data_IF_517586791561
#
_entry.id   IF_517586791561
#
_cell.length_a   1.000
_cell.length_b   1.000
_cell.length_c   1.000
_cell.angle_alpha   90.00
_cell.angle_beta   90.00
_cell.angle_gamma   90.00
#
_symmetry.space_group_name_H-M   'P 1'
#
loop_
_entity.id
_entity.type
_entity.pdbx_description
1 polymer ?
#
# COMPACT_ATOMS: atom_id res chain seq x y z
N UNK A 1 12.63 50.20 4.93
CA UNK A 1 13.26 48.45 4.78
C UNK A 1 12.73 47.66 5.70
N UNK A 2 11.65 46.57 4.71
CA UNK A 2 11.48 45.60 4.80
C UNK A 2 11.97 44.39 4.74
N UNK A 3 13.08 43.69 5.47
CA UNK A 3 13.69 42.33 4.84
C UNK A 3 12.86 41.57 4.73
N UNK A 4 12.40 40.87 3.43
CA UNK A 4 11.97 39.91 3.29
C UNK A 4 12.60 38.77 3.09
N UNK A 5 12.57 38.35 4.33
CA UNK A 5 13.50 36.44 5.00
C UNK A 5 13.08 35.91 4.12
N UNK A 6 13.36 35.96 2.60
CA UNK A 6 13.15 34.78 1.74
C UNK A 6 14.05 33.84 2.07
N UNK A 7 13.65 32.90 2.46
CA UNK A 7 13.89 31.56 2.99
C UNK A 7 14.81 30.93 1.79
N UNK A 8 15.93 30.43 1.77
CA UNK A 8 16.34 29.83 0.58
C UNK A 8 16.18 28.58 0.53
N UNK A 9 16.11 28.25 -1.21
CA UNK A 9 15.22 27.19 -1.31
C UNK A 9 15.28 25.96 -0.67
N UNK A 10 16.89 25.55 -0.23
CA UNK A 10 16.70 24.92 0.20
C UNK A 10 16.04 24.54 1.78
N UNK A 11 16.14 25.51 2.44
CA UNK A 11 15.54 25.63 4.00
C UNK A 11 13.42 25.70 3.53
N UNK A 12 13.12 26.36 2.29
CA UNK A 12 12.03 26.32 1.87
C UNK A 12 11.82 24.06 1.87
N UNK A 13 12.52 23.48 1.38
CA UNK A 13 11.83 21.72 1.87
C UNK A 13 11.82 21.54 2.80
N UNK A 14 12.72 22.41 3.90
CA UNK A 14 13.00 21.43 5.42
C UNK A 14 11.53 22.16 5.76
N UNK A 15 11.08 23.57 5.31
CA UNK A 15 10.04 23.83 6.04
C UNK A 15 8.36 23.24 5.86
N UNK A 16 8.29 22.69 4.35
CA UNK A 16 7.17 22.48 3.51
C UNK A 16 6.94 21.31 3.71
N UNK A 17 7.76 19.87 4.06
CA UNK A 17 7.86 18.79 4.05
C UNK A 17 6.67 18.52 5.37
N UNK A 18 7.35 19.06 6.68
CA UNK A 18 6.56 19.04 7.66
C UNK A 18 5.12 18.83 7.76
N UNK A 19 5.10 20.45 6.87
CA UNK A 19 3.55 20.95 7.06
C UNK A 19 2.75 20.19 5.97
N UNK A 20 3.43 19.71 4.83
CA UNK A 20 2.72 18.32 4.09
C UNK A 20 1.89 17.11 4.65
N UNK A 21 3.47 16.83 5.59
CA UNK A 21 2.75 16.02 6.30
C UNK A 21 1.53 15.94 7.62
N UNK A 22 1.68 17.02 8.13
CA UNK A 22 0.69 17.26 9.37
C UNK A 22 -0.66 17.33 8.16
N UNK A 23 -0.62 18.21 6.87
CA UNK A 23 -1.90 17.73 6.14
C UNK A 23 -2.53 17.05 5.89
N UNK A 24 -1.52 15.46 5.41
CA UNK A 24 -1.35 14.35 4.93
C UNK A 24 -2.30 13.29 5.87
N UNK A 25 -1.72 13.76 7.17
CA UNK A 25 -2.60 12.91 8.50
C UNK A 25 -3.32 13.54 8.35
N UNK A 26 -3.65 14.95 8.33
CA UNK A 26 -5.24 15.24 8.76
C UNK A 26 -6.08 14.21 7.58
N UNK A 27 -5.90 14.43 6.55
CA UNK A 27 -6.27 13.51 5.25
C UNK A 27 -6.59 12.35 5.63
N UNK A 28 -5.60 11.55 5.76
CA UNK A 28 -5.67 10.13 6.36
C UNK A 28 -6.71 9.95 7.53
N UNK A 29 -6.58 10.55 8.74
CA UNK A 29 -7.80 11.06 9.89
C UNK A 29 -9.01 10.62 9.01
N UNK A 30 -9.19 12.11 8.44
CA UNK A 30 -10.62 12.13 8.00
C UNK A 30 -11.38 11.03 7.48
N UNK A 31 -10.69 10.21 6.18
CA UNK A 31 -10.98 9.39 5.34
C UNK A 31 -10.63 7.97 5.77
N UNK A 32 -10.44 7.61 6.80
CA UNK A 32 -10.02 6.08 7.80
C UNK A 32 -11.08 6.45 8.86
N UNK A 33 -11.87 7.38 9.16
CA UNK A 33 -13.20 7.67 10.24
C UNK A 33 -14.12 6.65 10.13
N UNK A 34 -14.43 6.87 8.73
CA UNK A 34 -14.95 5.56 8.75
C UNK A 34 -14.96 4.25 9.83
N UNK A 35 -13.65 4.05 9.50
CA UNK A 35 -13.53 2.72 10.93
C UNK A 35 -14.12 3.35 12.17
N UNK A 36 -14.24 4.23 12.70
CA UNK A 36 -15.91 4.39 14.01
C UNK A 36 -17.14 3.82 13.54
N UNK A 37 -17.68 3.96 12.28
CA UNK A 37 -18.71 2.94 12.09
C UNK A 37 -18.35 1.42 12.02
N UNK A 38 -17.80 1.16 11.87
CA UNK A 38 -16.90 -0.53 12.17
C UNK A 38 -15.65 -0.56 11.91
N UNK A 39 -15.28 -1.27 12.83
CA UNK A 39 -13.84 -1.63 12.99
C UNK A 39 -12.36 -1.76 12.21
N UNK A 40 -13.37 -2.95 11.33
CA UNK A 40 -12.20 -3.65 10.01
C UNK A 40 -12.12 -2.23 9.10
N UNK A 41 -13.42 -1.67 8.83
CA UNK A 41 -13.18 -0.18 8.09
C UNK A 41 -11.65 0.36 8.09
N UNK A 42 -11.30 0.75 9.82
CA UNK A 42 -9.72 1.32 9.32
C UNK A 42 -9.07 1.03 8.64
N UNK A 43 -8.83 -0.73 8.32
CA UNK A 43 -7.44 -1.42 7.88
C UNK A 43 -8.25 -1.73 6.32
N UNK A 44 -9.44 -1.34 5.83
CA UNK A 44 -10.22 -2.23 4.53
C UNK A 44 -10.25 -0.55 3.52
N UNK A 45 -11.70 -0.50 3.28
CA UNK A 45 -12.13 0.81 3.28
C UNK A 45 -11.47 2.03 2.58
N UNK A 46 -11.21 2.20 4.56
CA UNK A 46 -10.50 3.72 4.78
C UNK A 46 -8.79 3.83 4.21
N UNK A 47 -8.48 2.71 4.54
CA UNK A 47 -7.08 2.17 4.08
C UNK A 47 -6.86 2.63 2.69
N UNK A 48 -7.70 1.95 1.41
CA UNK A 48 -7.86 2.42 0.23
C UNK A 48 -7.97 4.18 -0.09
N UNK A 49 -9.36 4.28 0.80
CA UNK A 49 -9.00 6.12 0.36
C UNK A 49 -8.24 6.99 1.04
N UNK A 50 -7.63 6.06 2.19
CA UNK A 50 -6.15 7.16 2.70
C UNK A 50 -5.25 7.40 2.17
N UNK A 51 -4.69 6.18 1.06
CA UNK A 51 -3.58 6.44 0.53
C UNK A 51 -4.07 6.73 -0.81
N UNK A 52 -5.03 6.86 -1.71
CA UNK A 52 -5.53 7.57 -2.60
C UNK A 52 -5.37 9.02 -2.61
N UNK A 53 -6.14 9.31 -1.29
CA UNK A 53 -6.11 10.56 -0.58
C UNK A 53 -4.66 11.42 -0.53
N UNK A 54 -3.63 10.82 0.33
CA UNK A 54 -2.49 11.05 0.49
C UNK A 54 -1.65 11.73 -1.08
N UNK A 55 -2.27 10.31 -1.31
CA UNK A 55 -1.64 11.07 -3.29
C UNK A 55 -2.27 11.85 -4.22
N UNK A 56 -3.21 11.92 -4.20
CA UNK A 56 -3.90 13.14 -4.71
C UNK A 56 -3.19 14.43 -4.35
N UNK A 57 -3.41 14.83 -2.51
CA UNK A 57 -3.22 16.14 -1.98
C UNK A 57 -1.83 15.72 -2.29
N UNK A 58 -0.84 15.08 -2.61
CA UNK A 58 0.41 15.72 -2.18
C UNK A 58 0.75 16.52 -4.10
N UNK A 59 -0.36 16.30 -4.60
CA UNK A 59 -0.10 16.85 -5.65
C UNK A 59 -0.75 18.10 -5.64
N UNK A 60 -1.89 18.28 -5.05
CA UNK A 60 -2.07 19.57 -4.36
C UNK A 60 -1.63 20.53 -3.68
N UNK A 61 -1.38 19.81 -3.10
CA UNK A 61 -0.36 20.75 -2.01
C UNK A 61 1.25 21.43 -3.12
N UNK A 62 1.39 20.45 -3.70
CA UNK A 62 2.78 20.98 -4.04
C UNK A 62 2.55 21.79 -5.71
N UNK A 63 1.56 21.59 -6.11
CA UNK A 63 0.95 22.19 -7.40
C UNK A 63 2.21 22.08 -8.55
N UNK A 64 2.53 21.25 -8.50
CA UNK A 64 3.64 20.79 -9.35
C UNK A 64 3.44 20.54 -10.91
N UNK A 65 3.44 21.15 -11.74
CA UNK A 65 2.89 20.97 -13.06
C UNK A 65 3.60 20.32 -13.71
N UNK A 66 3.26 19.36 -14.67
CA UNK A 66 3.31 18.71 -15.24
C UNK A 66 5.27 17.37 -16.10
N UNK A 67 5.32 16.94 -14.77
CA UNK A 67 6.12 16.01 -14.94
C UNK A 67 5.41 14.69 -15.09
N UNK A 68 5.62 14.38 -16.03
CA UNK A 68 4.82 12.54 -16.23
C UNK A 68 5.14 11.52 -15.12
N UNK A 69 6.47 11.36 -14.95
CA UNK A 69 6.81 10.40 -13.78
C UNK A 69 5.99 10.11 -12.76
N UNK A 70 5.53 12.00 -11.86
CA UNK A 70 5.57 11.89 -10.93
C UNK A 70 3.71 11.45 -10.96
N UNK A 71 3.06 12.06 -12.09
CA UNK A 71 1.84 11.66 -12.38
C UNK A 71 1.43 10.02 -11.96
N UNK A 72 2.43 9.44 -13.38
CA UNK A 72 2.17 8.41 -13.24
C UNK A 72 2.15 7.69 -11.74
N UNK A 73 3.21 8.36 -11.07
CA UNK A 73 3.28 7.43 -9.70
C UNK A 73 2.21 7.78 -8.49
N UNK A 74 1.87 9.20 -8.03
CA UNK A 74 -0.01 9.63 -7.76
C UNK A 74 -0.53 8.75 -8.78
N UNK A 75 -0.86 8.45 -10.01
CA UNK A 75 -1.79 7.60 -10.36
C UNK A 75 -1.67 6.30 -9.76
N UNK A 76 -0.39 5.68 -9.70
CA UNK A 76 -0.61 4.18 -9.45
C UNK A 76 -1.36 3.87 -7.81
N UNK A 77 -0.69 5.46 -6.94
CA UNK A 77 -1.67 4.92 -5.81
C UNK A 77 -3.19 5.49 -5.60
N UNK A 78 -3.10 6.40 -6.69
CA UNK A 78 -5.08 6.60 -6.64
C UNK A 78 -5.58 5.23 -7.38
N UNK A 79 -5.30 4.98 -7.99
CA UNK A 79 -5.87 3.81 -8.66
C UNK A 79 -5.84 2.47 -7.62
N UNK A 80 -4.66 2.35 -7.60
CA UNK A 80 -4.70 1.01 -6.50
C UNK A 80 -5.87 1.27 -5.18
N UNK A 81 -5.80 2.64 -4.67
CA UNK A 81 -6.20 2.64 -3.69
C UNK A 81 -7.93 3.04 -3.61
N UNK A 82 -8.73 3.33 -4.83
CA UNK A 82 -9.68 3.51 -5.38
C UNK A 82 -10.16 2.29 -5.49
N UNK A 83 -9.45 1.47 -6.35
CA UNK A 83 -9.59 -0.31 -6.82
C UNK A 83 -10.02 -0.40 -5.55
N UNK A 84 -9.37 -0.88 -4.62
CA UNK A 84 -8.96 -1.59 -3.33
C UNK A 84 -10.34 -1.13 -2.59
N UNK A 85 -10.76 0.23 -2.42
CA UNK A 85 -12.08 0.96 -1.13
C UNK A 85 -12.81 0.08 -2.12
N UNK A 86 -13.23 0.71 -3.59
CA UNK A 86 -14.53 0.01 -4.35
C UNK A 86 -14.87 -1.56 -4.26
N UNK A 87 -13.64 -2.34 -4.48
CA UNK A 87 -13.09 -4.10 -4.73
C UNK A 87 -14.10 -4.65 -2.66
N UNK A 88 -13.64 -3.89 -2.01
CA UNK A 88 -13.77 -4.32 -0.82
C UNK A 88 -15.44 -3.66 -0.51
N UNK A 89 -15.97 -2.79 -0.72
CA UNK A 89 -17.00 -2.25 -0.86
C UNK A 89 -18.49 -3.33 -1.19
N UNK A 90 -17.84 -3.23 -2.57
CA UNK A 90 -18.68 -4.44 -3.49
C UNK A 90 -18.40 -5.64 -3.05
N UNK A 91 -17.66 -6.48 -2.41
CA UNK A 91 -17.45 -7.84 -1.73
C UNK A 91 -18.23 -7.89 -0.35
N UNK A 92 -18.44 -6.89 0.33
CA UNK A 92 -19.55 -6.59 1.77
C UNK A 92 -20.48 -7.33 1.27
N UNK A 93 -21.05 -6.00 0.32
CA UNK A 93 -22.85 -6.11 0.31
C UNK A 93 -22.96 -7.67 -0.67
N UNK A 94 -22.60 -8.35 -0.77
CA UNK A 94 -22.76 -9.69 -1.64
C UNK A 94 -23.05 -10.85 -0.79
N UNK A 95 -24.15 -11.67 -0.85
CA UNK A 95 -24.87 -12.23 0.22
C UNK A 95 -23.75 -13.33 0.65
N UNK A 96 -23.22 -13.78 -0.02
CA UNK A 96 -22.37 -14.71 -0.27
C UNK A 96 -21.14 -14.30 0.86
N UNK A 97 -21.22 -13.53 1.24
CA UNK A 97 -19.84 -13.18 2.09
C UNK A 97 -20.19 -12.55 3.35
N UNK A 98 -21.95 -12.51 3.71
CA UNK A 98 -22.11 -12.31 4.69
C UNK A 98 -21.98 -13.10 5.98
N UNK A 99 -22.09 -14.05 5.96
CA UNK A 99 -21.10 -15.20 7.20
C UNK A 99 -19.89 -14.77 7.35
N UNK A 100 -19.00 -14.21 6.55
CA UNK A 100 -17.45 -13.86 6.60
C UNK A 100 -17.33 -12.72 7.53
N UNK A 101 -18.42 -11.93 6.74
CA UNK A 101 -18.50 -10.46 7.48
C UNK A 101 -19.04 -10.27 9.08
N UNK A 102 -19.85 -11.45 9.44
CA UNK A 102 -20.36 -11.35 10.61
C UNK A 102 -19.02 -11.91 11.23
N UNK A 103 -18.55 -12.95 11.36
CA UNK A 103 -17.20 -13.46 11.76
C UNK A 103 -15.84 -12.45 11.78
N UNK A 104 -15.73 -11.42 10.51
CA UNK A 104 -15.22 -10.71 10.52
C UNK A 104 -15.17 -9.58 11.59
N UNK A 105 -16.31 -9.16 12.02
CA UNK A 105 -16.71 -8.39 12.54
C UNK A 105 -16.40 -8.43 14.26
N UNK A 106 -16.69 -10.08 14.49
CA UNK A 106 -16.49 -10.40 16.01
C UNK A 106 -14.93 -9.86 16.22
N UNK A 107 -14.34 -10.45 15.21
CA UNK A 107 -12.40 -10.83 15.15
C UNK A 107 -11.86 -9.51 15.33
N UNK A 108 -12.37 -8.23 14.72
CA UNK A 108 -12.32 -6.60 15.33
C UNK A 108 -12.83 -6.01 15.69
N UNK A 109 -13.78 -6.83 16.82
CA UNK A 109 -14.76 -6.27 17.61
C UNK A 109 -14.02 -5.57 18.65
N UNK A 110 -13.75 -4.29 18.76
CA UNK A 110 -12.92 -3.33 19.86
C UNK A 110 -14.15 -2.61 20.71
N UNK A 111 -14.24 -2.50 21.47
CA UNK A 111 -15.24 -2.39 22.71
C UNK A 111 -15.15 -0.84 23.65
N UNK A 112 -13.89 -0.51 23.57
CA UNK A 112 -12.97 0.49 24.16
C UNK A 112 -13.18 1.60 23.05
N UNK A 113 -13.68 2.77 23.50
CA UNK A 113 -13.63 3.95 22.37
C UNK A 113 -11.78 4.64 22.42
N UNK A 114 -11.23 4.50 23.49
CA UNK A 114 -9.97 4.72 23.33
C UNK A 114 -8.85 3.65 22.49
N UNK A 115 -8.81 2.46 22.23
CA UNK A 115 -8.65 1.56 21.54
C UNK A 115 -8.69 2.23 20.34
N UNK A 116 -10.36 2.74 20.09
CA UNK A 116 -10.40 2.48 18.56
C UNK A 116 -9.67 3.91 18.41
N UNK A 117 -9.46 4.98 18.84
CA UNK A 117 -8.68 6.19 18.56
C UNK A 117 -7.56 5.79 19.03
N UNK A 118 -6.86 4.83 19.32
CA UNK A 118 -4.83 4.58 19.00
C UNK A 118 -5.43 4.16 17.82
N UNK A 119 -5.80 3.04 17.70
CA UNK A 119 -5.98 2.69 16.31
C UNK A 119 -5.90 3.01 14.98
N UNK A 120 -7.11 4.40 14.78
CA UNK A 120 -7.19 5.40 14.17
C UNK A 120 -6.11 5.84 13.72
N UNK A 121 -5.44 6.32 14.73
CA UNK A 121 -4.24 7.65 14.89
C UNK A 121 -3.21 6.29 14.02
N UNK A 122 -2.72 5.24 14.66
CA UNK A 122 -1.40 4.26 14.38
C UNK A 122 -1.90 4.02 12.74
N UNK A 123 -3.05 3.57 12.07
CA UNK A 123 -3.51 3.37 10.95
C UNK A 123 -3.32 4.68 10.17
N UNK A 124 -3.39 5.65 10.76
CA UNK A 124 -3.71 6.99 9.69
C UNK A 124 -1.49 7.32 9.70
N UNK A 125 -1.02 7.32 10.82
CA UNK A 125 0.40 7.80 10.72
C UNK A 125 0.88 6.28 9.76
N UNK A 126 0.70 4.98 9.68
CA UNK A 126 1.07 4.74 8.90
C UNK A 126 0.60 4.32 7.31
N UNK A 127 -0.64 5.03 7.00
CA UNK A 127 -1.03 5.27 5.80
C UNK A 127 -0.11 6.52 5.06
N UNK A 128 0.53 7.06 5.91
CA UNK A 128 1.59 8.47 5.74
C UNK A 128 2.43 7.52 5.26
N UNK A 129 3.25 7.18 5.96
CA UNK A 129 4.35 6.84 5.93
C UNK A 129 4.28 5.54 4.19
N UNK A 130 3.55 4.71 4.03
CA UNK A 130 3.32 4.00 3.10
C UNK A 130 3.25 4.74 1.96
N UNK A 131 2.59 6.18 1.47
CA UNK A 131 2.52 6.81 0.55
C UNK A 131 3.06 7.79 0.46
N UNK A 132 4.28 7.91 1.18
CA UNK A 132 5.41 9.08 1.54
C UNK A 132 6.53 9.22 0.47
N UNK A 133 6.88 7.98 -0.30
CA UNK A 133 7.76 8.26 -1.60
C UNK A 133 7.00 8.97 -2.58
N UNK A 134 5.57 8.84 -3.17
CA UNK A 134 4.71 9.87 -3.59
C UNK A 134 5.17 11.29 -3.22
N UNK A 135 4.76 11.76 -2.12
CA UNK A 135 4.85 12.62 -1.40
C UNK A 135 6.66 13.20 -1.37
N UNK A 136 7.73 12.54 -1.07
CA UNK A 136 8.91 13.04 -1.64
C UNK A 136 9.02 13.13 -3.15
N UNK A 137 8.96 12.67 -3.77
CA UNK A 137 8.28 12.83 -5.45
C UNK A 137 7.82 14.43 -6.03
N UNK A 138 6.67 14.87 -5.43
CA UNK A 138 6.35 16.11 -5.81
C UNK A 138 6.98 17.37 -4.76
N UNK A 139 7.22 17.22 -3.76
CA UNK A 139 8.23 17.83 -2.99
C UNK A 139 9.38 18.33 -3.23
N UNK A 140 9.79 16.87 -3.88
CA UNK A 140 11.43 17.21 -4.22
C UNK A 140 11.75 18.22 -5.71
N UNK A 141 10.56 18.03 -6.78
CA UNK A 141 10.04 18.33 -8.15
C UNK A 141 10.02 20.01 -7.43
N UNK A 142 8.66 20.05 -7.01
CA UNK A 142 8.52 21.63 -6.44
C UNK A 142 9.91 22.00 -5.85
N UNK A 143 10.69 21.45 -4.76
CA UNK A 143 12.19 22.57 -4.91
C UNK A 143 13.26 22.35 -5.59
N UNK A 144 13.14 21.88 -6.65
CA UNK A 144 14.04 21.82 -7.99
C UNK A 144 13.23 22.90 -8.53
N UNK A 145 12.02 22.75 -9.06
CA UNK A 145 11.27 24.13 -9.64
C UNK A 145 11.75 25.81 -8.87
N UNK A 146 11.58 26.01 -7.70
CA UNK A 146 12.40 26.88 -7.10
C UNK A 146 14.18 27.06 -7.05
N UNK A 147 14.88 26.27 -7.53
CA UNK A 147 16.29 26.42 -7.64
C UNK A 147 16.95 25.94 -6.70
N UNK A 148 16.49 24.90 -5.82
CA UNK A 148 17.32 24.23 -4.46
C UNK A 148 18.61 23.40 -5.03
N UNK A 149 19.39 23.94 -4.77
CA UNK A 149 20.63 23.67 -5.00
C UNK A 149 20.88 21.73 -4.12
N UNK A 150 20.64 21.69 -3.19
CA UNK A 150 20.43 19.91 -2.83
C UNK A 150 19.79 19.18 -4.21
N UNK A 151 18.63 19.13 -4.28
CA UNK A 151 17.70 18.67 -4.95
C UNK A 151 18.43 18.50 -6.65
N UNK A 152 18.44 19.92 -7.16
CA UNK A 152 19.52 20.10 -8.30
C UNK A 152 20.54 19.22 -8.22
N UNK A 153 21.73 19.28 -7.49
CA UNK A 153 22.63 18.07 -7.43
C UNK A 153 22.19 16.50 -7.14
N UNK A 154 21.30 16.30 -6.62
CA UNK A 154 20.49 15.22 -6.49
C UNK A 154 20.06 14.22 -8.17
N UNK A 155 19.25 15.33 -8.27
CA UNK A 155 18.33 14.91 -10.02
C UNK A 155 19.66 14.68 -11.13
N UNK A 156 20.56 16.29 -10.89
CA UNK A 156 21.59 15.84 -11.83
C UNK A 156 22.97 15.56 -11.77
N UNK A 157 23.25 14.55 -10.61
CA UNK A 157 24.34 14.04 -10.46
C UNK A 157 23.36 12.34 -10.65
N UNK A 158 22.37 12.22 -10.91
CA UNK A 158 21.97 10.65 -10.81
C UNK A 158 21.31 10.85 -12.48
N UNK A 159 21.45 11.71 -13.50
CA UNK A 159 21.56 12.00 -14.64
C UNK A 159 20.17 10.64 -15.25
N UNK A 160 20.69 9.83 -16.05
CA UNK A 160 19.90 8.77 -16.88
C UNK A 160 20.03 7.55 -15.61
N UNK A 161 20.71 7.33 -14.74
CA UNK A 161 20.12 6.46 -13.47
C UNK A 161 19.33 6.44 -12.86
N UNK A 162 18.90 7.61 -12.21
CA UNK A 162 17.57 8.34 -11.50
C UNK A 162 16.41 7.90 -12.21
N UNK A 163 15.90 8.69 -13.60
CA UNK A 163 15.11 8.46 -14.39
C UNK A 163 15.34 6.88 -14.89
N UNK A 164 15.86 6.00 -14.62
CA UNK A 164 15.72 4.58 -15.12
C UNK A 164 15.15 3.99 -13.51
N UNK A 165 15.64 4.22 -12.08
CA UNK A 165 15.39 4.15 -11.34
C UNK A 165 13.48 3.91 -10.73
N UNK A 166 13.68 5.57 -11.67
CA UNK A 166 11.90 5.69 -11.00
C UNK A 166 11.20 4.69 -12.21
N UNK A 167 11.89 4.73 -13.52
CA UNK A 167 11.05 4.00 -14.79
C UNK A 167 10.72 2.45 -14.14
N UNK A 168 11.71 1.72 -13.71
CA UNK A 168 11.00 0.40 -12.87
C UNK A 168 10.60 0.46 -11.89
N UNK A 169 10.74 1.18 -11.00
CA UNK A 169 9.54 1.34 -9.77
C UNK A 169 8.53 1.12 -10.52
N UNK A 170 8.10 2.02 -11.44
CA UNK A 170 6.81 2.42 -11.99
C UNK A 170 6.28 1.21 -12.48
N UNK A 171 7.69 0.64 -13.02
CA UNK A 171 7.02 -0.87 -13.81
C UNK A 171 6.66 -1.56 -12.60
N UNK A 172 7.62 -1.90 -11.88
CA UNK A 172 6.83 -2.91 -10.83
C UNK A 172 5.66 -2.48 -10.10
N UNK A 173 5.40 -1.46 -10.23
CA UNK A 173 4.16 -1.25 -8.99
C UNK A 173 3.12 -1.51 -9.89
N UNK A 174 2.73 -1.04 -11.22
CA UNK A 174 1.66 -1.17 -12.16
C UNK A 174 1.79 -2.89 -12.13
N UNK A 175 3.05 -2.74 -12.69
CA UNK A 175 2.76 -5.18 -12.93
C UNK A 175 2.00 -5.43 -11.57
N UNK A 176 2.42 -5.16 -10.48
CA UNK A 176 1.70 -5.40 -8.75
C UNK A 176 0.25 -4.82 -8.96
N UNK A 177 -0.31 -3.63 -9.59
CA UNK A 177 -1.52 -3.20 -9.62
C UNK A 177 -2.51 -4.40 -10.60
N UNK A 178 -1.73 -4.93 -11.62
CA UNK A 178 -2.47 -6.17 -12.53
C UNK A 178 -2.70 -7.25 -12.15
N UNK A 179 -1.68 -7.91 -11.30
CA UNK A 179 -1.36 -8.58 -10.79
C UNK A 179 -2.50 -8.90 -9.47
N UNK A 180 -2.59 -8.19 -8.46
CA UNK A 180 -3.45 -8.27 -7.86
C UNK A 180 -4.69 -8.29 -8.37
N UNK A 181 -5.31 -7.24 -9.46
CA UNK A 181 -6.47 -7.04 -10.06
C UNK A 181 -7.11 -8.38 -10.67
N UNK A 182 -6.03 -9.46 -11.43
CA UNK A 182 -6.07 -10.69 -12.18
C UNK A 182 -6.39 -11.56 -11.45
N UNK A 183 -5.85 -11.73 -10.13
CA UNK A 183 -5.97 -12.60 -8.93
C UNK A 183 -7.24 -12.53 -8.30
N UNK A 184 -7.69 -10.79 -7.90
CA UNK A 184 -8.86 -10.89 -7.23
C UNK A 184 -10.22 -11.67 -8.42
N UNK A 185 -9.67 -11.05 -9.91
CA UNK A 185 -10.97 -11.56 -10.93
C UNK A 185 -10.81 -13.37 -10.84
N UNK A 186 -9.53 -13.64 -10.98
CA UNK A 186 -9.77 -15.00 -10.87
C UNK A 186 -10.03 -15.58 -9.71
N UNK A 187 -9.93 -15.42 -8.52
CA UNK A 187 -10.54 -15.78 -7.60
C UNK A 187 -12.11 -15.40 -7.06
N UNK A 188 -12.64 -14.42 -7.85
CA UNK A 188 -14.59 -14.27 -7.67
C UNK A 188 -14.93 -15.01 -9.06
N UNK A 189 -14.17 -15.19 -10.31
CA UNK A 189 -14.92 -16.21 -10.81
C UNK A 189 -15.18 -17.81 -10.44
N UNK A 190 -13.77 -18.09 -10.11
CA UNK A 190 -13.87 -19.22 -9.34
C UNK A 190 -15.40 -19.89 -8.20
N UNK A 191 -15.06 -18.60 -7.50
CA UNK A 191 -16.13 -18.64 -6.39
C UNK A 191 -17.25 -18.40 -6.94
N UNK A 192 -17.89 -17.91 -8.10
CA UNK A 192 -19.37 -17.72 -8.90
C UNK A 192 -19.44 -19.08 -9.21
N UNK A 193 -18.58 -19.74 -9.60
CA UNK A 193 -19.01 -21.01 -10.12
C UNK A 193 -18.75 -22.54 -9.36
N UNK A 194 -17.92 -22.55 -8.43
CA UNK A 194 -17.71 -23.69 -7.14
C UNK A 194 -17.46 -22.80 -5.97
N UNK A 195 -18.16 -22.01 -5.26
CA UNK A 195 -18.37 -21.68 -4.07
C UNK A 195 -17.03 -22.51 -2.84
N UNK A 196 -17.25 -23.93 -3.26
CA UNK A 196 -16.47 -24.64 -2.15
C UNK A 196 -15.54 -24.64 -2.56
N UNK A 197 -14.66 -24.75 -4.10
CA UNK A 197 -13.42 -25.12 -4.42
C UNK A 197 -12.18 -24.32 -3.86
N UNK A 198 -11.34 -24.40 -3.35
CA UNK A 198 -10.31 -23.51 -3.88
C UNK A 198 -9.50 -23.04 -4.76
N UNK A 199 -8.69 -21.98 -5.23
CA UNK A 199 -8.25 -21.67 -6.30
C UNK A 199 -7.06 -22.44 -6.60
N UNK A 200 -6.91 -22.82 -7.42
CA UNK A 200 -5.38 -23.34 -8.05
C UNK A 200 -4.98 -23.45 -9.29
N UNK A 201 -5.61 -22.53 -10.33
CA UNK A 201 -5.68 -21.64 -11.71
C UNK A 201 -4.79 -20.87 -12.09
N UNK A 202 -4.14 -20.41 -12.74
CA UNK A 202 -4.06 -18.98 -13.26
C UNK A 202 -2.72 -18.50 -12.41
N UNK A 203 -3.06 -17.27 -11.74
CA UNK A 203 -2.00 -16.77 -11.17
C UNK A 203 -1.80 -17.56 -9.91
N UNK A 204 -2.33 -18.40 -9.51
CA UNK A 204 -2.56 -19.42 -8.28
C UNK A 204 -1.98 -20.27 -8.56
N UNK A 205 -1.50 -20.90 -9.57
CA UNK A 205 -0.64 -21.94 -10.18
C UNK A 205 0.83 -21.22 -9.76
N UNK A 206 1.27 -20.22 -9.66
CA UNK A 206 2.70 -19.54 -9.93
C UNK A 206 2.44 -19.10 -8.03
N UNK A 207 1.96 -18.76 -7.61
CA UNK A 207 2.17 -18.53 -6.13
C UNK A 207 0.31 -18.53 -5.33
N UNK A 208 0.38 -18.98 -3.67
CA UNK A 208 -1.18 -19.77 -3.70
C UNK A 208 -1.49 -18.20 -2.93
N UNK A 209 -1.29 -16.83 -2.73
CA UNK A 209 -1.65 -15.59 -2.62
C UNK A 209 -1.21 -14.43 -3.55
N UNK A 210 -1.77 -14.56 -4.51
CA UNK A 210 -1.45 -13.80 -5.80
C UNK A 210 -1.65 -12.29 -5.84
N UNK A 211 -2.96 -12.21 -5.14
CA UNK A 211 -3.28 -10.42 -3.90
C UNK A 211 -2.29 -9.84 -3.75
N UNK A 212 -1.78 -10.71 -2.75
CA UNK A 212 -1.02 -10.17 -1.95
C UNK A 212 0.32 -9.59 -1.96
N UNK A 213 0.64 -10.83 -3.26
CA UNK A 213 2.20 -10.60 -4.11
C UNK A 213 2.54 -9.35 -4.99
N UNK A 214 0.90 -8.67 -5.57
CA UNK A 214 0.61 -7.50 -6.10
C UNK A 214 0.71 -6.52 -5.09
N UNK A 215 0.10 -6.54 -3.95
CA UNK A 215 0.06 -5.06 -3.30
C UNK A 215 1.94 -5.14 -2.69
N UNK A 216 2.42 -6.29 -2.23
CA UNK A 216 3.53 -5.93 -1.67
C UNK A 216 4.64 -5.13 -3.47
N UNK A 217 3.96 -5.48 -5.06
CA UNK A 217 4.92 -4.95 -5.49
C UNK A 217 4.17 -3.81 -5.92
N UNK A 218 2.87 -3.79 -5.60
CA UNK A 218 2.58 -2.30 -5.35
C UNK A 218 3.67 -0.92 -4.70
N UNK A 219 4.02 -1.70 -3.86
CA UNK A 219 4.30 -0.75 -2.48
C UNK A 219 5.76 -0.64 -2.72
N UNK A 220 6.35 -1.89 -3.24
CA UNK A 220 8.16 -1.96 -3.27
C UNK A 220 8.46 -1.19 -4.91
N UNK A 221 7.22 -0.84 -5.75
CA UNK A 221 7.21 0.05 -6.65
C UNK A 221 7.22 0.97 -6.66
N UNK A 222 6.29 1.72 -5.58
CA UNK A 222 6.17 3.00 -5.06
C UNK A 222 7.38 3.60 -4.36
N UNK A 223 8.37 2.55 -3.60
CA UNK A 223 9.36 3.04 -3.06
C UNK A 223 10.43 3.25 -3.73
N UNK A 224 10.42 2.00 -4.89
CA UNK A 224 11.71 2.20 -5.78
C UNK A 224 11.83 3.56 -6.50
N UNK A 225 9.88 4.04 -7.35
CA UNK A 225 10.15 5.41 -7.42
C UNK A 225 10.17 6.49 -6.88
N UNK A 226 10.57 6.31 -5.67
CA UNK A 226 10.59 7.30 -4.70
C UNK A 226 12.21 7.52 -4.44
N UNK A 227 12.82 6.61 -4.37
CA UNK A 227 14.46 6.45 -4.46
C UNK A 227 15.37 8.03 -4.23
N UNK A 228 14.79 8.50 -6.00
CA UNK A 228 15.89 9.37 -6.24
C UNK A 228 15.23 11.17 -5.42
N UNK A 229 14.42 10.71 -5.17
CA UNK A 229 13.98 11.80 -4.12
C UNK A 229 14.02 11.96 -2.36
N UNK A 230 14.55 10.68 -1.81
CA UNK A 230 14.74 10.75 -0.46
C UNK A 230 15.91 11.48 -0.17
N UNK A 231 15.87 12.80 -0.22
CA UNK A 231 16.86 14.20 0.15
C UNK A 231 17.49 14.02 1.68
N UNK A 232 16.81 13.29 2.50
CA UNK A 232 17.31 13.05 3.68
C UNK A 232 16.90 11.55 4.68
N UNK A 233 17.64 11.81 5.61
CA UNK A 233 17.47 10.14 6.41
C UNK A 233 15.90 10.24 7.04
N UNK A 234 15.46 10.82 7.20
CA UNK A 234 14.30 10.85 7.72
C UNK A 234 13.54 10.63 6.73
N UNK A 235 13.70 11.19 5.33
CA UNK A 235 12.88 10.74 4.09
C UNK A 235 12.78 9.14 3.77
N UNK A 236 14.07 8.51 3.80
CA UNK A 236 14.23 7.01 3.93
C UNK A 236 13.85 6.15 4.80
N UNK A 237 13.76 6.80 6.39
CA UNK A 237 13.24 6.06 7.39
C UNK A 237 11.89 5.86 7.49
N UNK A 238 10.98 6.97 6.95
CA UNK A 238 9.64 7.08 7.10
C UNK A 238 9.19 6.22 5.47
N UNK A 239 10.02 6.03 4.63
CA UNK A 239 8.69 5.58 3.93
C UNK A 239 9.73 3.91 4.02
N UNK A 240 10.74 3.49 4.23
CA UNK A 240 11.35 2.34 4.45
C UNK A 240 10.51 1.85 5.76
N UNK A 241 9.89 2.72 6.39
CA UNK A 241 8.91 1.80 7.42
C UNK A 241 7.83 1.50 6.67
N UNK A 242 6.95 2.39 6.10
CA UNK A 242 6.02 2.07 5.58
C UNK A 242 6.10 0.79 4.00
N UNK A 243 7.28 0.91 3.75
CA UNK A 243 7.23 -0.83 2.73
C UNK A 243 7.31 -1.97 3.87
N UNK A 244 8.45 -1.99 4.96
CA UNK A 244 8.33 -2.80 5.79
C UNK A 244 7.22 -3.58 6.57
N UNK A 245 6.29 -2.47 6.53
CA UNK A 245 5.33 -2.15 7.77
C UNK A 245 3.76 -3.31 6.79
N UNK A 246 3.97 -2.62 5.89
CA UNK A 246 3.03 -3.36 4.64
C UNK A 246 3.54 -4.55 4.24
N UNK A 247 4.87 -5.22 4.00
CA UNK A 247 5.04 -6.29 3.77
C UNK A 247 5.47 -7.49 5.07
N UNK A 248 4.78 -7.13 5.93
CA UNK A 248 4.98 -7.55 7.49
C UNK A 248 3.14 -8.05 7.72
N UNK A 249 2.65 -7.12 6.95
CA UNK A 249 1.07 -7.13 7.33
C UNK A 249 0.30 -8.04 6.03
N UNK A 250 1.14 -8.11 5.17
CA UNK A 250 0.72 -9.31 3.83
C UNK A 250 1.32 -10.89 4.79
N UNK A 251 2.73 -10.43 4.67
CA UNK A 251 2.94 -11.93 5.38
C UNK A 251 1.99 -12.54 6.87
N UNK A 252 1.80 -11.40 7.50
CA UNK A 252 0.71 -12.21 8.65
C UNK A 252 -0.78 -12.26 8.23
N UNK A 253 -1.12 -11.58 7.27
CA UNK A 253 -2.37 -11.98 6.01
C UNK A 253 -2.46 -13.32 5.57
N UNK A 254 -1.18 -13.69 4.33
CA UNK A 254 -0.99 -14.86 4.05
C UNK A 254 -1.45 -16.07 4.96
N UNK A 255 -0.29 -15.98 6.49
CA UNK A 255 -0.65 -16.68 7.44
C UNK A 255 -1.67 -17.15 8.08
N UNK A 256 -2.78 -15.62 8.35
CA UNK A 256 -4.03 -16.45 8.18
C UNK A 256 -4.66 -16.87 7.83
N UNK A 257 -4.80 -16.52 6.64
CA UNK A 257 -5.58 -17.15 4.94
C UNK A 257 -4.99 -18.95 4.72
N UNK A 258 -3.57 -19.33 4.95
CA UNK A 258 -3.27 -20.15 4.95
C UNK A 258 -3.92 -21.32 6.31
N UNK A 259 -4.23 -20.64 7.53
CA UNK A 259 -5.02 -21.43 8.46
C UNK A 259 -5.99 -21.64 8.37
N UNK A 260 -6.68 -20.32 7.75
CA UNK A 260 -8.30 -20.51 7.33
C UNK A 260 -7.83 -21.43 6.37
N UNK A 261 -7.97 -21.73 5.24
CA UNK A 261 -7.94 -22.54 4.20
C UNK A 261 -7.42 -24.25 4.73
N UNK A 262 -6.43 -24.06 5.55
CA UNK A 262 -5.75 -25.51 6.46
C UNK A 262 -6.94 -26.03 6.75
N UNK A 263 -7.60 -25.15 8.10
CA UNK A 263 -8.93 -25.85 8.30
C UNK A 263 -10.42 -25.92 7.48
N UNK A 264 -10.06 -25.44 6.18
CA UNK A 264 -11.32 -26.15 5.18
C UNK A 264 -11.29 -26.93 4.11
N UNK A 265 -9.88 -27.24 3.68
CA UNK A 265 -9.49 -28.23 2.44
C UNK A 265 -8.58 -28.65 3.22
N UNK A 266 -7.77 -28.95 4.50
CA UNK A 266 -6.56 -29.66 5.01
C UNK A 266 -6.68 -31.26 5.06
N UNK A 267 -7.84 -31.83 5.01
CA UNK A 267 -8.45 -33.15 4.31
C UNK A 267 -8.49 -33.33 2.85
N UNK A 268 -8.67 -32.83 1.83
CA UNK A 268 -8.66 -33.02 0.57
C UNK A 268 -7.03 -33.11 0.23
N UNK A 269 -6.60 -34.21 -0.29
CA UNK A 269 -5.25 -35.13 -1.13
C UNK A 269 -4.70 -33.86 -2.03
N UNK A 270 -5.71 -33.53 -2.70
CA UNK A 270 -5.49 -32.18 -3.85
C UNK A 270 -4.60 -30.68 -3.22
N UNK A 271 -5.62 -30.41 -2.53
CA UNK A 271 -5.43 -29.31 -1.67
C UNK A 271 -3.72 -29.63 -1.23
N UNK A 272 -3.29 -30.60 -0.46
CA UNK A 272 -2.03 -31.60 -0.05
C UNK A 272 -0.82 -30.85 -1.11
N UNK A 273 -1.29 -31.75 -1.90
CA UNK A 273 -0.73 -32.12 -3.19
C UNK A 273 -0.12 -29.94 -3.78
N UNK A 274 -1.43 -29.47 -3.96
CA UNK A 274 -1.07 -28.07 -3.94
C UNK A 274 -0.03 -27.43 -3.63
N UNK A 275 -0.36 -27.58 -1.90
CA UNK A 275 0.68 -26.52 -1.09
C UNK A 275 2.10 -27.07 -0.64
N UNK A 276 2.25 -28.36 -1.23
CA UNK A 276 3.18 -28.74 -1.09
C UNK A 276 4.48 -28.22 -2.54
N UNK A 277 3.68 -28.17 -3.31
CA UNK A 277 4.41 -27.63 -5.01
C UNK A 277 3.95 -26.02 -5.40
N UNK A 278 3.56 -25.25 -4.82
CA UNK A 278 2.79 -23.88 -5.01
C UNK A 278 2.81 -22.66 -3.76
N UNK A 279 4.79 -22.22 -3.85
CA UNK A 279 5.33 -21.41 -2.81
C UNK A 279 4.29 -19.89 -2.12
N UNK A 280 4.10 -19.52 -0.84
CA UNK A 280 2.89 -19.42 -0.74
C UNK A 280 2.89 -17.36 -0.88
N UNK A 281 3.77 -16.77 -1.29
CA UNK A 281 3.76 -15.40 -1.65
C UNK A 281 5.00 -15.19 -2.60
N UNK A 282 5.79 -15.76 -2.30
CA UNK A 282 6.79 -15.16 -3.40
C UNK A 282 7.29 -15.91 -4.60
N UNK A 283 7.61 -15.70 -5.55
CA UNK A 283 7.58 -16.55 -7.10
C UNK A 283 9.27 -17.24 -6.49
N UNK A 284 9.13 -18.48 -7.30
CA UNK A 284 10.55 -18.74 -7.27
C UNK A 284 11.14 -19.22 -5.25
N UNK A 285 10.50 -18.40 -4.61
CA UNK A 285 10.70 -18.97 -3.37
C UNK A 285 10.61 -20.00 -2.56
N UNK A 286 11.41 -20.86 -2.45
CA UNK A 286 10.66 -22.17 -1.84
C UNK A 286 10.23 -21.93 -0.42
N UNK A 287 9.09 -21.06 0.07
CA UNK A 287 8.42 -20.65 0.76
C UNK A 287 6.96 -21.41 1.08
N UNK A 288 7.00 -22.69 1.25
CA UNK A 288 5.66 -23.05 1.31
C UNK A 288 4.86 -23.15 2.45
N UNK A 289 5.37 -22.83 3.81
CA UNK A 289 4.09 -22.35 4.79
C UNK A 289 4.94 -21.56 5.85
N UNK A 290 3.89 -20.74 6.06
CA UNK A 290 3.96 -19.35 7.28
C UNK A 290 4.26 -20.01 8.56
N UNK A 291 3.34 -21.30 8.97
CA UNK A 291 2.57 -21.11 10.36
C UNK A 291 4.08 -21.66 11.38
N UNK A 292 5.28 -21.51 10.95
CA UNK A 292 6.17 -21.52 12.22
C UNK A 292 6.61 -20.31 12.67
N UNK A 293 6.16 -19.19 11.55
CA UNK A 293 6.68 -17.43 11.87
C UNK A 293 5.93 -16.87 12.43
N UNK A 294 6.58 -16.27 13.86
CA UNK A 294 5.76 -15.59 14.68
C UNK A 294 5.77 -14.28 14.25
N UNK A 295 4.76 -14.05 13.41
CA UNK A 295 3.85 -12.50 12.74
C UNK A 295 2.96 -12.67 13.34
N UNK A 296 2.53 -11.18 14.19
CA UNK A 296 1.50 -10.36 14.71
C UNK A 296 0.28 -9.80 14.68
N UNK A 297 1.13 -9.25 13.08
CA UNK A 297 0.66 -7.95 12.47
C UNK A 297 -0.09 -8.64 11.08
N UNK A 298 -1.04 -8.16 11.33
CA UNK A 298 -2.45 -8.63 10.30
C UNK A 298 -3.68 -8.89 10.55
#
# INVERSE_FOLDING_TARGET
MTTSLLLSPDHMLFATVPSAIIVLFAVSLLLSSLGFARTVYFISTGYGLSVAGIAFFSFVFYRTSGNLAALLHMALILVYGFRLATYLTVRERKATFQAERVETDRSYAVNSPLTKIGIWIGVSLLYVAMASPVLFHFSALNAYSHGAAAVTRALRGGGSGAAFVVIVGLLVGYCGLVTEWMADRQKARLKRREPSAFCRSGLYRIVRYPNYFGEILVWTGSFLAGIPFFTSWAAWTLSAIGLVSIVLIMLGSAKRLEEKQGGRYGREPEYQEYISKVPILIPLVPLYSLAKLRIYLG
#
